data_IF_464879376467
#
_entry.id   IF_464879376467
#
_cell.length_a   1.000
_cell.length_b   1.000
_cell.length_c   1.000
_cell.angle_alpha   90.00
_cell.angle_beta   90.00
_cell.angle_gamma   90.00
#
_symmetry.space_group_name_H-M   'P 1'
#
loop_
_entity.id
_entity.type
_entity.pdbx_description
1 polymer ?
#
# COMPACT_ATOMS: atom_id res chain seq x y z
N UNK A 1 5.88 18.12 -6.30
CA UNK A 1 5.91 18.52 -5.44
C UNK A 1 7.89 18.51 -5.18
N UNK A 2 8.47 19.39 -5.48
CA UNK A 2 9.54 18.92 -4.39
C UNK A 2 9.80 18.50 -2.85
N UNK A 3 9.85 17.17 -2.75
CA UNK A 3 10.51 16.51 -1.56
C UNK A 3 11.69 16.65 -0.80
N UNK A 4 12.66 17.51 -1.40
CA UNK A 4 13.85 18.04 -0.97
C UNK A 4 13.40 19.64 -0.42
N UNK A 5 12.98 20.20 -0.66
CA UNK A 5 12.78 21.19 -0.44
C UNK A 5 10.74 21.79 0.21
N UNK A 6 10.83 20.62 0.92
CA UNK A 6 9.54 20.72 2.06
C UNK A 6 9.10 22.01 2.25
N UNK A 7 7.51 22.66 1.65
CA UNK A 7 7.27 24.05 2.21
C UNK A 7 7.36 23.51 3.79
N UNK A 8 6.85 24.87 4.80
CA UNK A 8 7.09 24.78 6.01
C UNK A 8 5.69 24.62 6.65
N UNK A 9 4.42 25.07 6.07
CA UNK A 9 3.10 24.24 5.69
C UNK A 9 3.09 22.57 6.02
N UNK A 10 4.07 21.78 5.39
CA UNK A 10 4.29 20.41 5.32
C UNK A 10 4.43 19.89 7.02
N UNK A 11 5.51 20.79 7.49
CA UNK A 11 6.40 20.24 8.49
C UNK A 11 5.57 21.10 9.85
N UNK A 12 4.69 21.49 9.28
CA UNK A 12 3.70 22.33 10.55
C UNK A 12 2.36 21.66 10.86
N UNK A 13 2.13 20.51 9.27
CA UNK A 13 1.15 19.68 9.80
C UNK A 13 1.36 18.79 9.82
N UNK A 14 2.51 17.89 9.18
CA UNK A 14 3.24 16.39 9.42
C UNK A 14 4.58 16.61 10.49
N UNK A 15 4.47 16.30 11.35
CA UNK A 15 6.16 16.34 12.05
C UNK A 15 7.28 15.28 11.52
N UNK A 16 6.59 14.75 10.97
CA UNK A 16 7.25 13.65 10.62
C UNK A 16 7.77 13.84 8.61
N UNK A 17 7.07 15.42 8.31
CA UNK A 17 7.26 15.89 7.20
C UNK A 17 7.05 14.96 5.92
N UNK A 18 6.11 14.00 5.83
CA UNK A 18 5.88 13.38 5.01
C UNK A 18 4.15 13.15 4.60
N UNK A 19 4.31 13.25 2.94
CA UNK A 19 3.27 12.98 2.33
C UNK A 19 2.55 11.71 2.35
N UNK A 20 0.93 11.51 2.55
CA UNK A 20 0.35 11.95 2.39
C UNK A 20 -0.07 13.52 3.09
N UNK A 21 -0.61 14.31 3.62
CA UNK A 21 -1.71 15.00 4.88
C UNK A 21 -2.64 15.40 4.35
N UNK A 22 -4.32 14.84 5.03
CA UNK A 22 -5.09 15.12 4.61
C UNK A 22 -5.84 16.61 5.74
N UNK A 23 -6.00 17.25 5.03
CA UNK A 23 -7.18 18.41 6.04
C UNK A 23 -8.32 18.17 5.81
N UNK A 24 -9.25 18.07 6.76
CA UNK A 24 -10.20 18.27 6.99
C UNK A 24 -10.87 18.99 8.40
N UNK A 25 -11.50 20.40 7.78
CA UNK A 25 -12.03 21.28 8.43
C UNK A 25 -10.59 21.64 9.41
N UNK A 26 -11.18 21.94 10.38
CA UNK A 26 -9.88 22.15 11.53
C UNK A 26 -8.74 21.13 11.62
N UNK A 27 -9.36 19.57 11.10
CA UNK A 27 -8.38 18.72 11.70
C UNK A 27 -7.36 18.25 10.43
N UNK A 28 -5.79 17.25 11.30
CA UNK A 28 -5.08 17.51 10.58
C UNK A 28 -5.04 16.19 10.88
N UNK A 29 -4.72 15.13 9.38
CA UNK A 29 -4.78 13.79 9.54
C UNK A 29 -3.50 13.11 8.56
N UNK A 30 -2.47 12.36 9.02
CA UNK A 30 -1.33 11.80 8.57
C UNK A 30 -0.90 10.33 8.17
N UNK A 31 -0.16 9.72 7.41
CA UNK A 31 -0.23 8.39 7.21
C UNK A 31 -0.81 7.88 6.73
N UNK A 32 -0.46 7.58 5.01
CA UNK A 32 -1.81 7.45 4.03
C UNK A 32 -2.80 5.96 4.64
N UNK A 33 -2.30 5.24 5.90
CA UNK A 33 -3.01 3.70 6.05
C UNK A 33 -4.10 4.40 6.66
N UNK A 34 -4.29 5.19 7.95
CA UNK A 34 -4.88 5.80 8.70
C UNK A 34 -5.74 6.92 8.05
N UNK A 35 -4.97 8.10 7.15
CA UNK A 35 -6.21 8.73 6.19
C UNK A 35 -7.41 7.70 5.30
N UNK A 36 -6.66 6.50 4.65
CA UNK A 36 -7.30 5.77 3.96
C UNK A 36 -8.93 5.28 5.19
N UNK A 37 -8.25 4.69 6.15
CA UNK A 37 -9.36 3.87 7.05
C UNK A 37 -10.34 5.56 7.44
N UNK A 38 -9.96 6.79 8.04
CA UNK A 38 -10.54 7.82 7.77
C UNK A 38 -11.84 7.75 7.18
N UNK A 39 -11.32 7.90 5.64
CA UNK A 39 -12.06 8.31 4.63
C UNK A 39 -13.11 7.28 4.34
N UNK A 40 -13.19 5.81 4.51
CA UNK A 40 -13.61 4.67 4.42
C UNK A 40 -14.72 4.83 5.97
N UNK A 41 -14.52 5.51 7.05
CA UNK A 41 -15.20 5.39 7.79
C UNK A 41 -16.42 6.96 7.30
N UNK A 42 -15.55 8.13 7.13
CA UNK A 42 -16.24 8.96 6.76
C UNK A 42 -17.49 9.54 5.78
N UNK A 43 -17.40 8.12 4.58
CA UNK A 43 -17.94 7.91 3.13
C UNK A 43 -18.48 6.29 3.22
N UNK A 44 -19.35 5.58 4.10
CA UNK A 44 -19.91 4.43 4.25
C UNK A 44 -20.28 3.81 3.38
N UNK A 45 -20.90 4.71 2.01
CA UNK A 45 -21.25 4.26 0.77
C UNK A 45 -20.70 3.05 0.17
N UNK A 46 -19.89 3.05 0.19
CA UNK A 46 -18.93 2.45 -0.64
C UNK A 46 -17.85 1.67 0.54
N UNK A 47 -18.46 1.00 1.51
CA UNK A 47 -17.07 0.62 2.75
C UNK A 47 -15.92 -0.24 1.84
N UNK A 48 -14.68 0.03 1.73
CA UNK A 48 -13.70 -0.78 1.60
C UNK A 48 -12.77 -1.84 3.21
N UNK A 49 -13.41 -1.49 3.83
CA UNK A 49 -12.67 -2.20 5.38
C UNK A 49 -13.86 -2.94 5.43
N UNK A 50 -13.71 -4.32 5.62
CA UNK A 50 -14.46 -5.12 5.91
C UNK A 50 -15.65 -5.27 7.31
N UNK A 51 -16.58 -5.26 7.48
CA UNK A 51 -17.48 -5.30 8.28
C UNK A 51 -17.39 -6.43 9.65
N UNK A 52 -17.00 -7.54 9.16
CA UNK A 52 -16.60 -8.34 9.79
C UNK A 52 -15.44 -8.12 10.99
N UNK A 53 -15.27 -8.42 11.98
CA UNK A 53 -14.41 -7.93 13.32
C UNK A 53 -13.43 -8.50 13.08
N UNK A 54 -13.47 -10.15 12.45
CA UNK A 54 -11.77 -10.84 12.37
C UNK A 54 -11.14 -10.30 10.75
N UNK A 55 -11.91 -10.23 9.75
CA UNK A 55 -11.44 -10.09 8.70
C UNK A 55 -11.17 -8.45 8.37
N UNK A 56 -11.87 -7.40 9.64
CA UNK A 56 -11.11 -5.91 9.49
C UNK A 56 -9.87 -6.42 9.98
N UNK A 57 -9.44 -7.31 11.00
CA UNK A 57 -8.20 -7.50 11.36
C UNK A 57 -7.03 -8.09 10.85
N UNK A 58 -7.42 -8.60 9.68
CA UNK A 58 -6.61 -9.36 9.12
C UNK A 58 -6.62 -8.11 7.76
N UNK A 59 -7.08 -7.40 7.56
CA UNK A 59 -6.92 -6.33 6.84
C UNK A 59 -6.35 -5.50 7.31
N UNK A 60 -5.93 -5.07 8.01
CA UNK A 60 -4.69 -4.42 9.02
C UNK A 60 -3.69 -5.17 9.15
N UNK A 61 -3.21 -6.23 9.35
CA UNK A 61 -2.40 -6.78 9.33
C UNK A 61 -1.78 -6.98 7.66
N UNK A 62 -2.74 -6.93 6.68
CA UNK A 62 -1.92 -6.50 5.67
C UNK A 62 -1.45 -5.54 5.19
N UNK A 63 -2.19 -4.50 5.41
CA UNK A 63 -1.73 -2.86 5.81
C UNK A 63 -0.51 -2.79 5.98
N UNK A 64 -0.66 -3.36 7.76
CA UNK A 64 0.99 -3.37 8.09
C UNK A 64 2.04 -3.76 7.47
N UNK A 65 1.84 -4.78 6.84
CA UNK A 65 3.02 -5.75 6.41
C UNK A 65 3.16 -5.20 5.09
N UNK A 66 2.52 -4.54 4.23
CA UNK A 66 2.74 -3.37 3.15
C UNK A 66 3.78 -2.65 3.80
N UNK A 67 3.05 -1.73 4.86
CA UNK A 67 3.88 -0.56 5.33
C UNK A 67 5.34 -0.93 5.71
N UNK A 68 5.09 -1.82 6.67
CA UNK A 68 6.66 -1.88 7.46
C UNK A 68 7.83 -2.86 6.74
N UNK A 69 7.14 -3.73 5.78
CA UNK A 69 7.79 -4.76 5.41
C UNK A 69 8.05 -4.26 3.52
N UNK A 70 7.06 -4.96 2.87
CA UNK A 70 7.66 -4.24 1.83
C UNK A 70 7.98 -2.93 1.44
N UNK A 71 7.11 -1.60 1.71
CA UNK A 71 7.86 -0.72 1.39
C UNK A 71 9.05 -0.46 2.02
N UNK A 72 9.44 -1.00 3.41
CA UNK A 72 10.40 -0.42 4.23
C UNK A 72 11.30 -1.14 3.91
N UNK A 73 11.54 -2.26 2.94
CA UNK A 73 12.64 -3.21 2.17
C UNK A 73 12.77 -1.75 0.82
N UNK A 74 11.60 -1.42 -0.18
CA UNK A 74 12.06 -0.91 -1.29
C UNK A 74 12.30 0.51 -0.77
N UNK A 75 12.12 0.86 0.42
CA UNK A 75 12.83 2.11 0.41
C UNK A 75 14.39 2.17 1.12
N UNK A 76 14.55 1.01 1.75
CA UNK A 76 16.23 0.62 1.66
C UNK A 76 16.76 0.50 0.34
N UNK A 77 15.92 -0.03 -0.50
CA UNK A 77 16.49 -0.17 -1.88
C UNK A 77 17.42 1.01 -2.50
N UNK A 78 16.08 2.26 -2.44
CA UNK A 78 16.07 3.30 -3.17
C UNK A 78 16.91 4.11 -2.46
N UNK A 79 17.35 4.55 -1.45
CA UNK A 79 18.10 5.00 -0.15
C UNK A 79 19.70 4.30 -0.32
N UNK A 80 19.81 3.01 -0.84
CA UNK A 80 21.25 2.29 -0.63
C UNK A 80 21.73 1.66 0.99
N UNK A 81 20.51 1.69 1.68
CA UNK A 81 20.46 1.28 2.66
C UNK A 81 20.44 -0.40 2.91
N UNK A 82 21.83 -0.52 3.19
CA UNK A 82 21.84 -2.41 2.61
C UNK A 82 21.38 -3.27 1.15
N UNK A 83 21.26 -2.97 0.00
CA UNK A 83 20.54 -2.97 -1.09
C UNK A 83 19.99 -4.13 -1.49
N UNK A 84 21.52 -4.87 -1.58
CA UNK A 84 21.54 -6.22 -1.04
C UNK A 84 20.58 -7.29 -0.52
N UNK A 85 20.61 -6.98 0.54
CA UNK A 85 19.87 -7.86 2.13
C UNK A 85 18.64 -7.22 2.53
N UNK A 86 18.10 -5.86 1.41
CA UNK A 86 16.94 -5.56 1.15
C UNK A 86 15.95 -6.08 -0.06
N UNK A 87 16.54 -6.60 -1.04
CA UNK A 87 16.52 -6.90 -1.85
C UNK A 87 16.18 -8.57 -1.77
N UNK A 88 16.87 -9.37 -1.03
CA UNK A 88 16.74 -10.98 -0.40
C UNK A 88 15.44 -10.42 0.19
N UNK A 89 15.07 -9.90 1.22
CA UNK A 89 13.81 -9.73 2.14
C UNK A 89 12.90 -9.35 1.35
N UNK A 90 12.48 -8.24 -0.02
CA UNK A 90 11.65 -7.72 -0.85
C UNK A 90 11.54 -9.24 -1.52
N UNK A 91 12.40 -9.99 -2.05
CA UNK A 91 12.18 -11.46 -2.88
C UNK A 91 11.54 -12.14 -1.90
N UNK A 92 11.54 -12.66 -0.51
CA UNK A 92 11.06 -12.87 -0.15
C UNK A 92 9.51 -12.91 0.62
N UNK A 93 9.31 -11.71 0.87
CA UNK A 93 7.90 -11.01 0.87
C UNK A 93 6.68 -11.53 -0.45
N UNK A 94 7.52 -11.13 -1.48
CA UNK A 94 7.07 -11.27 -2.96
C UNK A 94 6.31 -12.74 -2.83
N UNK A 95 7.24 -13.98 -2.16
CA UNK A 95 7.37 -14.86 -2.68
C UNK A 95 5.94 -15.50 -1.67
N UNK A 96 6.04 -14.84 -0.27
CA UNK A 96 5.05 -15.03 0.80
C UNK A 96 3.37 -14.54 0.16
N UNK A 97 3.95 -13.39 -0.38
CA UNK A 97 2.40 -13.14 -0.92
C UNK A 97 2.05 -14.11 -2.12
N UNK A 98 2.88 -14.02 -3.05
CA UNK A 98 2.41 -15.24 -4.06
C UNK A 98 1.88 -16.43 -3.65
N UNK A 99 2.37 -17.27 -3.02
CA UNK A 99 1.85 -18.32 -1.94
C UNK A 99 0.14 -17.80 -1.40
N UNK A 100 -0.17 -16.67 -0.60
CA UNK A 100 -0.85 -16.25 -0.32
C UNK A 100 -2.14 -15.97 -1.30
N UNK A 101 -1.60 -15.52 -2.87
CA UNK A 101 -2.60 -15.44 -3.50
C UNK A 101 -2.74 -16.28 -4.44
N UNK A 102 -2.70 -17.82 -4.16
CA UNK A 102 -2.37 -18.75 -5.09
C UNK A 102 -3.77 -19.08 -5.56
N UNK A 103 -4.86 -19.15 -4.76
CA UNK A 103 -6.18 -19.29 -4.96
C UNK A 103 -7.45 -18.10 -4.46
N UNK A 104 -6.87 -16.96 -4.40
CA UNK A 104 -7.28 -15.74 -4.06
C UNK A 104 -7.66 -15.07 -4.96
N UNK A 105 -8.37 -13.88 -4.92
CA UNK A 105 -8.89 -12.92 -6.16
C UNK A 105 -8.92 -11.70 -5.28
N UNK A 106 -9.15 -11.51 -3.49
CA UNK A 106 -8.83 -10.34 -3.15
C UNK A 106 -8.31 -10.73 -1.89
N UNK A 107 -7.31 -10.15 -1.00
CA UNK A 107 -6.59 -10.41 0.24
C UNK A 107 -7.56 -11.09 1.43
N UNK A 108 -8.64 -10.51 1.58
CA UNK A 108 -9.50 -10.60 2.63
C UNK A 108 -10.39 -10.46 2.31
N UNK A 109 -11.51 -12.16 2.95
CA UNK A 109 -13.10 -11.76 2.71
C UNK A 109 -13.63 -12.29 1.28
N UNK A 110 -12.34 -12.56 0.20
CA UNK A 110 -13.27 -12.68 -0.76
C UNK A 110 -13.88 -11.48 -1.36
N UNK A 111 -13.41 -10.55 -0.84
CA UNK A 111 -13.78 -8.91 -1.10
C UNK A 111 -12.62 -7.86 -1.81
N UNK A 112 -12.58 -7.00 -2.67
CA UNK A 112 -12.06 -5.78 -2.47
C UNK A 112 -12.35 -4.94 -1.14
N UNK A 113 -10.18 -4.40 -1.01
CA UNK A 113 -10.32 -3.80 0.64
C UNK A 113 -9.57 -2.86 0.55
N UNK A 114 -9.77 -2.13 1.62
CA UNK A 114 -7.60 -1.32 2.12
C UNK A 114 -7.19 -1.89 2.08
N UNK A 115 -6.65 -3.21 2.06
CA UNK A 115 -5.89 -4.57 2.02
C UNK A 115 -4.90 -4.23 0.60
N UNK A 116 -6.29 -4.38 -0.16
CA UNK A 116 -5.97 -4.70 -1.69
C UNK A 116 -4.96 -3.30 -2.04
N UNK A 117 -6.20 -1.60 -1.69
CA UNK A 117 -6.20 -0.58 -1.98
C UNK A 117 -4.27 -0.20 -1.55
N UNK A 118 -3.53 -0.63 -0.51
CA UNK A 118 -2.56 -0.66 0.51
C UNK A 118 -1.11 -1.05 -1.04
N UNK A 119 -1.74 -2.18 -1.37
CA UNK A 119 -0.48 -2.88 -2.12
C UNK A 119 -0.52 -1.81 -3.85
N UNK A 120 -1.18 -1.05 -4.18
CA UNK A 120 -1.36 -0.43 -5.62
C UNK A 120 -0.26 0.24 -5.55
N UNK A 121 -0.26 1.34 -4.52
CA UNK A 121 1.22 1.95 -4.65
C UNK A 121 2.47 1.35 -4.84
N UNK A 122 2.53 0.35 -4.33
CA UNK A 122 3.49 -0.29 -4.49
C UNK A 122 3.93 -1.48 -5.73
N UNK A 123 2.90 -1.27 -6.41
CA UNK A 123 3.06 -2.41 -7.50
C UNK A 123 3.28 -1.07 -8.52
N UNK A 124 2.53 -0.39 -8.42
CA UNK A 124 3.16 0.67 -9.71
C UNK A 124 4.17 1.68 -9.88
N UNK A 125 5.35 1.18 -8.75
CA UNK A 125 6.19 1.97 -8.58
C UNK A 125 7.40 0.70 -8.91
N UNK A 126 7.23 -0.44 -8.59
CA UNK A 126 7.96 -1.42 -8.48
C UNK A 126 9.26 -1.41 -9.51
N UNK A 127 9.37 -0.58 -10.50
CA UNK A 127 10.44 -0.64 -11.26
C UNK A 127 11.71 0.53 -10.36
N UNK A 128 11.04 1.53 -9.89
CA UNK A 128 12.18 2.38 -8.99
C UNK A 128 12.78 1.53 -8.42
N UNK A 129 12.17 0.28 -7.32
CA UNK A 129 12.53 -0.58 -6.44
C UNK A 129 13.27 -1.65 -6.95
N UNK A 130 13.85 -1.93 -8.23
CA UNK A 130 14.22 -2.87 -9.16
C UNK A 130 13.80 -3.98 -9.35
N UNK A 131 12.36 -3.96 -9.44
CA UNK A 131 11.78 -5.12 -8.83
C UNK A 131 10.64 -5.79 -10.01
N UNK A 132 10.70 -7.29 -10.25
CA UNK A 132 10.49 -7.19 -11.45
C UNK A 132 9.55 -8.20 -10.83
N UNK A 133 8.05 -8.10 -11.15
CA UNK A 133 7.03 -9.34 -11.16
C UNK A 133 6.22 -9.58 -12.33
N UNK A 134 6.86 -10.92 -12.58
CA UNK A 134 6.69 -11.43 -13.59
C UNK A 134 6.06 -13.02 -13.68
N UNK A 135 6.38 -14.00 -14.19
CA UNK A 135 5.58 -15.49 -14.28
C UNK A 135 6.41 -16.20 -12.96
N UNK A 136 7.49 -15.80 -12.11
CA UNK A 136 7.94 -16.04 -11.39
C UNK A 136 6.54 -15.61 -9.58
N UNK A 137 6.37 -14.44 -9.81
CA UNK A 137 5.29 -14.30 -9.24
C UNK A 137 3.39 -13.96 -9.90
N UNK A 138 3.19 -15.03 -10.58
CA UNK A 138 2.09 -15.34 -11.01
C UNK A 138 0.76 -14.76 -10.63
N UNK A 139 0.63 -15.36 -9.32
CA UNK A 139 -0.67 -14.99 -8.25
C UNK A 139 -0.92 -13.66 -8.34
N UNK A 140 0.66 -12.75 -7.73
CA UNK A 140 0.69 -11.69 -7.05
C UNK A 140 0.34 -10.50 -8.86
N UNK A 141 0.79 -11.26 -9.64
CA UNK A 141 1.18 -10.41 -11.28
C UNK A 141 -0.78 -10.48 -11.63
N UNK A 142 -0.92 -11.42 -11.80
CA UNK A 142 -2.70 -11.74 -11.96
C UNK A 142 -3.71 -10.89 -11.38
N UNK A 143 -3.25 -10.84 -10.03
CA UNK A 143 -4.04 -10.11 -8.74
C UNK A 143 -4.01 -8.61 -9.00
N UNK A 144 -2.73 -7.85 -8.79
CA UNK A 144 -1.90 -6.44 -9.34
C UNK A 144 -2.88 -6.34 -10.58
N UNK A 145 -3.04 -7.25 -11.84
CA UNK A 145 -3.19 -6.40 -12.99
C UNK A 145 -4.86 -6.45 -12.86
N UNK A 146 -5.30 -7.02 -11.92
CA UNK A 146 -7.26 -7.12 -11.50
C UNK A 146 -7.36 -6.32 -10.74
N UNK A 147 -6.66 -5.75 -10.29
CA UNK A 147 -6.58 -4.83 -9.36
C UNK A 147 -6.46 -2.91 -10.19
N UNK A 148 -5.62 -2.77 -10.99
CA UNK A 148 -5.13 -2.12 -11.37
C UNK A 148 -6.42 -1.80 -12.68
N UNK A 149 -6.95 -3.12 -13.35
CA UNK A 149 -8.62 -2.82 -14.27
C UNK A 149 -9.47 -2.57 -13.64
N UNK A 150 -9.82 -2.12 -12.33
CA UNK A 150 -10.85 -1.39 -11.86
C UNK A 150 -10.95 -0.47 -12.28
N UNK A 151 -11.75 0.65 -12.71
CA UNK A 151 -12.34 1.68 -13.53
C UNK A 151 -11.91 2.59 -12.97
N UNK A 152 -12.20 2.83 -11.58
CA UNK A 152 -11.95 3.82 -10.52
C UNK A 152 -10.21 3.86 -10.35
N UNK A 153 -9.16 2.68 -10.02
CA UNK A 153 -8.47 2.54 -9.81
C UNK A 153 -7.72 2.98 -11.16
N UNK A 154 -8.13 2.19 -12.30
CA UNK A 154 -7.17 2.88 -13.71
C UNK A 154 -6.94 4.61 -13.80
N UNK A 155 -8.47 5.36 -13.53
CA UNK A 155 -8.55 6.53 -13.24
C UNK A 155 -7.44 7.41 -12.79
N UNK A 156 -6.42 6.83 -11.99
CA UNK A 156 -5.61 7.44 -10.87
C UNK A 156 -4.40 6.89 -11.67
N UNK A 157 -3.93 6.47 -12.20
CA UNK A 157 -2.97 5.97 -12.90
C UNK A 157 -2.47 6.96 -14.46
#
# INVERSE_FOLDING_TARGET
>A
MDLKNKPDDLTRKNPYGKVPVLVDGEGIIYESAIIDEYLDEKFPQVRLMPTDLLQRAKARIWIDYFSTRLHAAASDITHDRNPDKAQQKLQQYLTDLDREMADKNYLVGGQYSLADVSFIPFYTRRERYHVTIDNNYSHVKRWAENLLARPRVAATL
#
